data_IF_157930405277
#
_entry.id   IF_157930405277
#
_cell.length_a   1.000
_cell.length_b   1.000
_cell.length_c   1.000
_cell.angle_alpha   90.00
_cell.angle_beta   90.00
_cell.angle_gamma   90.00
#
_symmetry.space_group_name_H-M   'P 1'
#
loop_
_entity.id
_entity.type
_entity.pdbx_description
1 polymer ?
#
# COMPACT_ATOMS: atom_id res chain seq x y z
N UNK A 1 19.58 6.15 3.61
CA UNK A 1 18.62 5.07 3.78
C UNK A 1 17.23 5.22 4.64
N UNK A 2 16.81 5.74 4.89
CA UNK A 2 15.99 6.68 6.02
C UNK A 2 14.47 5.29 5.82
N UNK A 3 14.19 5.24 7.34
CA UNK A 3 12.17 4.26 6.80
C UNK A 3 11.69 4.77 6.37
N UNK A 4 11.77 6.13 5.90
CA UNK A 4 10.67 6.41 4.48
C UNK A 4 10.88 5.82 3.29
N UNK A 5 12.64 5.75 3.24
CA UNK A 5 12.87 5.37 1.90
C UNK A 5 12.40 3.96 1.59
N UNK A 6 12.47 3.35 2.93
CA UNK A 6 11.36 1.64 3.05
C UNK A 6 10.12 1.54 2.35
N UNK A 7 9.49 2.46 3.54
CA UNK A 7 8.48 2.46 2.64
C UNK A 7 7.59 2.94 2.02
N UNK A 8 8.30 3.79 0.63
CA UNK A 8 8.19 4.26 -0.55
C UNK A 8 8.77 3.34 -1.63
N UNK A 9 9.67 2.36 -1.45
CA UNK A 9 10.21 1.07 -2.43
C UNK A 9 9.08 0.21 -1.78
N UNK A 10 9.10 -0.29 -0.56
CA UNK A 10 7.51 -1.29 -0.39
C UNK A 10 6.31 -0.81 -0.75
N UNK A 11 6.11 0.65 -1.14
CA UNK A 11 4.69 0.86 -1.86
C UNK A 11 4.98 0.75 -3.55
N UNK A 12 5.54 1.12 -4.06
CA UNK A 12 5.69 0.81 -5.21
C UNK A 12 6.15 -0.89 -5.44
N UNK A 13 6.55 -1.30 -4.35
CA UNK A 13 6.77 -3.04 -5.21
C UNK A 13 4.94 -3.95 -4.78
N UNK A 14 4.74 -3.37 -4.21
CA UNK A 14 3.28 -3.41 -3.66
C UNK A 14 2.24 -2.77 -4.83
N UNK A 15 2.61 -1.74 -5.44
CA UNK A 15 1.85 -1.30 -6.53
C UNK A 15 2.24 -2.73 -7.93
N UNK A 16 3.48 -2.77 -8.24
CA UNK A 16 3.81 -3.80 -9.26
C UNK A 16 3.69 -4.89 -9.21
N UNK A 17 3.32 -5.73 -7.83
CA UNK A 17 2.53 -6.49 -7.26
C UNK A 17 1.23 -6.91 -7.99
N UNK A 18 0.83 -5.85 -7.43
CA UNK A 18 -1.05 -5.49 -8.05
C UNK A 18 -1.03 -5.57 -9.70
N UNK A 19 -0.47 -4.68 -9.98
CA UNK A 19 -0.23 -4.70 -11.77
C UNK A 19 -0.17 -6.47 -12.22
N UNK A 20 1.07 -7.02 -11.61
CA UNK A 20 1.55 -8.74 -12.08
C UNK A 20 0.18 -9.21 -11.51
N UNK A 21 -0.53 -9.66 -10.70
CA UNK A 21 -1.33 -10.42 -10.03
C UNK A 21 -2.12 -10.01 -11.16
N UNK A 22 -3.11 -8.62 -11.39
CA UNK A 22 -3.71 -8.21 -12.37
C UNK A 22 -3.93 -9.02 -13.83
N UNK A 23 -2.31 -8.96 -14.18
CA UNK A 23 -2.25 -9.58 -15.39
C UNK A 23 -2.33 -11.18 -15.60
N UNK A 24 -2.06 -11.61 -14.04
CA UNK A 24 -2.27 -13.02 -14.31
C UNK A 24 -3.76 -13.60 -13.78
N UNK A 25 -4.37 -12.48 -13.51
CA UNK A 25 -5.69 -13.00 -13.31
C UNK A 25 -6.71 -12.77 -14.21
N UNK A 26 -6.16 -11.95 -15.45
CA UNK A 26 -6.68 -11.90 -17.01
C UNK A 26 -6.37 -13.19 -17.31
N UNK A 27 -4.80 -13.93 -17.53
CA UNK A 27 -4.22 -14.91 -17.76
C UNK A 27 -5.32 -16.07 -17.48
N UNK A 28 -5.54 -16.28 -16.24
CA UNK A 28 -6.39 -17.57 -15.91
C UNK A 28 -7.99 -17.08 -16.31
N UNK A 29 -8.37 -16.11 -16.65
CA UNK A 29 -9.80 -15.76 -17.62
C UNK A 29 -9.54 -16.70 -18.83
N UNK A 30 -8.74 -16.14 -19.46
CA UNK A 30 -7.98 -16.88 -20.54
C UNK A 30 -7.93 -17.96 -20.80
N UNK A 31 -7.50 -18.36 -20.41
CA UNK A 31 -7.06 -20.19 -19.93
C UNK A 31 -6.49 -20.36 -18.65
N UNK A 32 -7.66 -21.18 -17.62
CA UNK A 32 -7.92 -21.54 -16.31
C UNK A 32 -7.02 -22.77 -16.01
N UNK A 33 -5.66 -23.06 -16.15
CA UNK A 33 -4.56 -24.12 -16.29
C UNK A 33 -4.77 -24.02 -14.77
N UNK A 34 -3.89 -25.36 -13.83
CA UNK A 34 -3.56 -25.52 -12.94
C UNK A 34 -2.22 -24.07 -12.56
N UNK A 35 -1.48 -23.91 -13.41
CA UNK A 35 -0.36 -23.59 -14.02
C UNK A 35 -0.26 -22.08 -13.91
N UNK A 36 -1.41 -21.89 -14.52
CA UNK A 36 -1.85 -19.89 -14.34
C UNK A 36 -2.66 -19.80 -12.57
N UNK A 37 -3.13 -20.81 -12.33
CA UNK A 37 -3.96 -20.72 -10.91
C UNK A 37 -2.53 -20.37 -10.10
N UNK A 38 -1.42 -21.25 -9.99
CA UNK A 38 -0.34 -21.55 -9.36
C UNK A 38 0.68 -20.04 -9.59
N UNK A 39 0.64 -19.53 -10.82
CA UNK A 39 1.44 -18.13 -11.17
C UNK A 39 0.33 -17.20 -11.01
N UNK A 40 -1.18 -17.02 -10.83
CA UNK A 40 -2.08 -16.31 -9.84
C UNK A 40 -1.32 -16.32 -8.35
N UNK A 41 -1.47 -17.31 -7.75
CA UNK A 41 -1.30 -17.47 -5.91
C UNK A 41 -0.26 -17.16 -5.92
N UNK A 42 1.18 -17.07 -6.43
CA UNK A 42 2.32 -16.93 -6.27
C UNK A 42 2.10 -15.11 -6.54
N UNK A 43 1.31 -14.33 -7.51
CA UNK A 43 1.81 -12.59 -7.18
C UNK A 43 0.73 -12.07 -6.25
N UNK A 44 -0.45 -13.28 -5.56
CA UNK A 44 -1.00 -12.87 -4.68
C UNK A 44 0.01 -12.98 -3.29
N UNK A 45 0.19 -13.78 -3.44
CA UNK A 45 1.11 -14.03 -2.02
C UNK A 45 2.49 -13.02 -2.11
N UNK A 46 2.98 -12.67 -3.08
CA UNK A 46 4.05 -11.49 -2.99
C UNK A 46 3.50 -10.05 -2.93
N UNK A 47 2.22 -10.03 -3.09
CA UNK A 47 1.37 -8.47 -2.54
C UNK A 47 0.99 -8.75 -1.18
N UNK A 48 0.54 -9.79 -0.75
CA UNK A 48 0.24 -9.77 0.66
C UNK A 48 1.56 -9.50 1.66
N UNK A 49 2.95 -10.24 1.04
CA UNK A 49 4.02 -9.64 1.71
C UNK A 49 4.41 -8.06 1.91
N UNK A 50 4.55 -7.56 0.55
CA UNK A 50 4.69 -6.07 0.45
C UNK A 50 3.55 -5.20 1.44
N UNK A 51 2.27 -5.86 1.52
CA UNK A 51 0.89 -5.51 2.25
C UNK A 51 1.55 -5.87 3.64
N UNK A 52 1.93 -6.37 4.12
CA UNK A 52 2.22 -7.13 5.41
C UNK A 52 3.73 -6.32 5.99
N UNK A 53 4.58 -6.34 5.22
CA UNK A 53 5.79 -4.94 5.64
C UNK A 53 4.74 -3.74 6.16
N UNK A 54 4.32 -3.13 5.00
CA UNK A 54 3.91 -1.66 5.16
C UNK A 54 3.23 -1.82 6.58
N UNK A 55 2.13 -2.62 6.76
CA UNK A 55 1.37 -2.54 7.65
C UNK A 55 2.62 -2.85 9.55
N UNK A 56 3.67 -3.77 9.09
CA UNK A 56 4.47 -3.80 10.27
C UNK A 56 5.15 -2.84 10.77
N UNK A 57 5.46 -1.44 9.27
CA UNK A 57 6.14 -0.70 9.59
C UNK A 57 5.22 0.70 10.51
N UNK A 58 4.17 0.47 10.11
CA UNK A 58 2.69 1.23 10.92
C UNK A 58 2.12 0.84 12.21
N UNK A 59 2.50 -0.20 12.22
CA UNK A 59 2.03 -0.87 13.75
C UNK A 59 3.13 -0.40 14.51
N UNK A 60 4.81 -0.43 14.72
CA UNK A 60 5.02 -0.18 15.11
C UNK A 60 5.94 1.69 15.11
N UNK A 61 5.19 2.31 14.55
CA UNK A 61 5.04 4.01 14.50
C UNK A 61 4.57 4.70 15.34
N UNK A 62 4.60 4.60 16.79
CA UNK A 62 3.78 5.34 17.71
C UNK A 62 4.02 6.99 17.22
N UNK A 63 5.24 7.54 16.22
CA UNK A 63 5.80 8.73 15.94
C UNK A 63 5.64 8.73 14.56
N UNK A 64 5.04 8.38 13.09
CA UNK A 64 5.09 8.66 12.15
C UNK A 64 3.55 9.13 11.48
N UNK A 65 3.67 10.38 10.91
CA UNK A 65 2.44 10.96 10.71
C UNK A 65 1.64 10.12 9.81
N UNK A 66 0.52 9.63 10.37
CA UNK A 66 0.25 8.06 8.98
C UNK A 66 -0.89 9.39 8.12
N UNK A 67 -1.25 10.29 8.50
CA UNK A 67 -1.66 11.54 7.56
C UNK A 67 -0.82 11.62 6.59
N UNK A 68 0.28 11.93 6.52
CA UNK A 68 1.61 12.22 5.33
C UNK A 68 2.14 11.06 5.07
N UNK A 69 1.79 10.17 4.74
CA UNK A 69 1.54 8.57 3.94
C UNK A 69 0.38 8.74 3.81
N UNK A 70 -0.83 8.70 4.09
CA UNK A 70 -2.23 9.06 3.38
C UNK A 70 -2.40 10.17 2.68
N UNK A 71 -1.42 11.09 2.95
CA UNK A 71 -1.59 12.33 2.00
C UNK A 71 -0.62 11.96 0.74
N UNK A 72 0.18 11.15 0.61
CA UNK A 72 1.27 11.00 -0.22
C UNK A 72 0.54 9.46 -0.98
N UNK A 73 0.03 8.63 -0.12
CA UNK A 73 -0.98 7.66 -0.86
C UNK A 73 -1.83 8.09 -1.98
N UNK A 74 -2.66 8.68 -1.24
CA UNK A 74 -3.30 9.77 -2.37
C UNK A 74 -2.97 10.48 -3.84
N UNK A 75 -1.77 11.25 -3.26
CA UNK A 75 -1.06 11.87 -4.36
C UNK A 75 -0.30 10.94 -5.99
N UNK A 76 -0.10 9.61 -4.78
CA UNK A 76 0.50 8.33 -6.26
C UNK A 76 -0.46 7.88 -6.50
N UNK A 77 -1.78 7.30 -6.20
CA UNK A 77 -2.75 6.79 -6.38
C UNK A 77 -4.06 7.24 -7.67
N UNK A 78 -3.63 8.78 -7.48
CA UNK A 78 -4.36 9.44 -8.27
C UNK A 78 -6.04 10.12 -7.80
N UNK A 79 -5.44 11.34 -7.42
CA UNK A 79 -6.44 12.99 -7.59
C UNK A 79 -7.47 12.41 -6.95
N UNK A 80 -7.26 12.99 -5.59
CA UNK A 80 -8.33 13.40 -4.52
C UNK A 80 -7.33 13.49 -2.81
N UNK A 81 -7.85 14.71 -2.52
CA UNK A 81 -7.41 14.29 -1.36
C UNK A 81 -8.70 13.45 -0.23
N UNK A 82 -8.12 12.75 0.48
CA UNK A 82 -9.91 11.87 1.26
C UNK A 82 -9.71 12.87 2.28
N UNK A 83 -11.15 13.60 1.90
CA UNK A 83 -11.83 13.72 3.47
C UNK A 83 -12.00 13.26 4.75
N UNK A 84 -10.86 12.47 5.09
CA UNK A 84 -10.61 11.83 6.28
C UNK A 84 -10.74 12.91 7.21
N UNK A 85 -11.73 12.87 7.73
CA UNK A 85 -12.33 14.02 9.23
C UNK A 85 -11.15 14.03 9.73
N UNK A 86 -10.39 15.01 9.87
CA UNK A 86 -9.40 15.91 10.61
C UNK A 86 -10.13 15.76 11.55
N UNK A 87 -9.51 15.27 12.69
CA UNK A 87 -10.05 15.01 14.42
C UNK A 87 -9.58 16.86 14.24
N UNK A 88 -9.97 17.54 14.80
CA UNK A 88 -9.80 18.61 15.25
C UNK A 88 -8.29 18.80 16.17
N UNK A 89 -7.16 19.66 16.34
CA UNK A 89 -6.15 19.39 16.45
C UNK A 89 -6.30 20.23 17.86
N UNK A 90 -6.18 19.41 19.05
CA UNK A 90 -6.05 20.52 20.11
C UNK A 90 -5.39 21.55 19.48
N UNK A 91 -6.18 22.71 19.68
CA UNK A 91 -5.45 24.18 20.36
C UNK A 91 -5.14 24.16 21.13
N UNK A 92 -3.31 23.94 21.26
CA UNK A 92 -2.87 24.56 22.19
C UNK A 92 -3.32 25.97 22.83
N UNK A 93 -4.43 26.10 23.89
CA UNK A 93 -4.65 27.46 24.52
C UNK A 93 -3.60 28.14 24.82
N UNK A 94 -3.18 29.31 24.02
CA UNK A 94 -2.50 30.61 24.57
C UNK A 94 -3.20 31.34 25.79
N UNK A 95 -2.67 31.33 27.11
CA UNK A 95 -2.16 31.84 28.20
C UNK A 95 -2.59 33.19 28.15
#
# INVERSE_FOLDING_TARGET
MTDWDSIVESIHNAMQAVDQAHEAANGLRGHATPEAFDEFRSKLDELTEHLTRLKTVLDHQEAFALDELADWLSAAFGGGRPEYRRTPRMESNPD
#
